data_IF_292688802968
#
_entry.id   IF_292688802968
#
_cell.length_a   1.000
_cell.length_b   1.000
_cell.length_c   1.000
_cell.angle_alpha   90.00
_cell.angle_beta   90.00
_cell.angle_gamma   90.00
#
_symmetry.space_group_name_H-M   'P 1'
#
loop_
_entity.id
_entity.type
_entity.pdbx_description
1 polymer ?
#
# COMPACT_ATOMS: atom_id res chain seq x y z
N UNK A 1 11.49 21.43 -7.59
CA UNK A 1 11.41 20.75 -5.71
C UNK A 1 10.33 20.28 -6.16
N UNK A 2 11.18 18.46 -5.86
CA UNK A 2 10.03 17.95 -6.25
C UNK A 2 10.07 16.94 -4.82
N UNK A 3 8.66 16.16 -4.84
CA UNK A 3 8.60 16.10 -3.65
C UNK A 3 8.76 14.38 -3.81
N UNK A 4 9.84 14.12 -2.20
CA UNK A 4 10.25 12.67 -2.10
C UNK A 4 9.20 11.64 -1.60
N UNK A 5 8.16 11.90 -1.52
CA UNK A 5 6.97 10.90 -1.16
C UNK A 5 5.74 11.40 -1.86
N UNK A 6 5.10 10.50 -2.80
CA UNK A 6 4.03 10.68 -3.80
C UNK A 6 2.80 9.52 -3.63
N UNK A 7 1.33 9.66 -3.28
CA UNK A 7 0.41 8.64 -2.88
C UNK A 7 0.05 8.81 -3.91
N UNK A 8 -0.40 7.81 -4.92
CA UNK A 8 -1.14 7.14 -5.56
C UNK A 8 -2.09 6.23 -5.41
N UNK A 9 -3.94 6.41 -6.19
CA UNK A 9 -4.68 5.31 -5.70
C UNK A 9 -5.80 5.40 -6.81
N UNK A 10 -6.40 5.27 -7.08
CA UNK A 10 -7.30 4.66 -8.06
C UNK A 10 -9.11 3.96 -7.89
N UNK A 11 -9.92 4.75 -7.87
CA UNK A 11 -11.28 4.65 -7.70
C UNK A 11 -12.72 4.54 -8.46
N UNK A 12 -13.35 4.15 -9.08
CA UNK A 12 -14.38 3.33 -9.92
C UNK A 12 -14.91 4.93 -9.60
N UNK A 13 -15.35 5.15 -10.90
CA UNK A 13 -16.71 6.38 -11.09
C UNK A 13 -17.69 6.30 -12.11
N UNK A 14 -18.89 6.69 -12.11
CA UNK A 14 -19.90 7.29 -13.29
C UNK A 14 -19.04 8.34 -14.11
N UNK A 15 -19.05 8.68 -15.21
CA UNK A 15 -19.21 9.70 -16.16
C UNK A 15 -20.19 9.53 -17.09
N UNK A 16 -21.48 10.23 -17.51
CA UNK A 16 -22.61 9.79 -18.31
C UNK A 16 -22.97 8.93 -17.94
N UNK A 17 -23.30 7.71 -17.10
CA UNK A 17 -23.61 6.32 -16.83
C UNK A 17 -22.62 5.41 -17.03
N UNK A 18 -21.30 5.65 -17.84
CA UNK A 18 -20.07 4.70 -18.23
C UNK A 18 -19.27 4.67 -16.95
N UNK A 19 -18.17 3.71 -17.06
CA UNK A 19 -17.39 3.19 -15.84
C UNK A 19 -16.05 4.08 -16.47
N UNK A 20 -16.11 4.55 -15.34
CA UNK A 20 -14.38 5.72 -15.66
C UNK A 20 -13.69 5.15 -14.04
N UNK A 21 -12.05 5.38 -14.06
CA UNK A 21 -11.54 5.44 -13.31
C UNK A 21 -11.02 6.61 -12.77
N UNK A 22 -11.14 7.25 -11.50
CA UNK A 22 -10.49 8.56 -11.16
C UNK A 22 -9.11 8.11 -10.63
N UNK A 23 -8.13 8.72 -10.99
CA UNK A 23 -6.56 8.64 -11.04
C UNK A 23 -6.10 9.70 -10.06
N UNK A 24 -5.97 9.30 -8.72
CA UNK A 24 -5.13 10.48 -7.86
C UNK A 24 -3.90 10.36 -7.58
N UNK A 25 -3.02 11.48 -7.46
CA UNK A 25 -1.44 11.36 -7.16
C UNK A 25 -1.87 12.61 -6.45
N UNK A 26 -0.90 12.43 -4.74
CA UNK A 26 -1.09 13.47 -4.09
C UNK A 26 0.66 13.54 -3.43
N UNK A 27 0.11 14.56 -2.36
CA UNK A 27 1.51 14.93 -1.31
C UNK A 27 0.83 15.72 -0.03
N UNK A 28 1.49 16.68 0.49
CA UNK A 28 1.13 17.05 1.89
C UNK A 28 0.61 18.66 1.30
N UNK A 29 0.73 18.95 -0.08
CA UNK A 29 0.67 20.27 -0.50
C UNK A 29 -0.61 20.18 -1.86
N UNK A 30 -0.40 19.32 -2.66
CA UNK A 30 -0.94 19.00 -3.43
C UNK A 30 -1.70 17.64 -3.82
N UNK A 31 -2.92 17.80 -4.49
CA UNK A 31 -3.36 16.20 -5.10
C UNK A 31 -3.86 16.94 -6.68
N UNK A 32 -3.61 15.57 -7.66
CA UNK A 32 -4.23 15.61 -8.90
C UNK A 32 -5.01 14.43 -8.85
N UNK A 33 -5.84 14.87 -9.65
CA UNK A 33 -7.09 13.96 -10.06
C UNK A 33 -7.07 13.70 -11.95
N UNK A 34 -7.54 12.77 -12.51
CA UNK A 34 -7.55 12.25 -13.93
C UNK A 34 -8.54 11.12 -13.72
N UNK A 35 -9.36 11.73 -14.42
CA UNK A 35 -10.65 10.29 -14.93
C UNK A 35 -10.18 10.54 -15.89
N UNK A 36 -9.88 9.12 -15.87
CA UNK A 36 -9.98 8.09 -17.30
C UNK A 36 -10.71 6.70 -17.81
N UNK A 37 -11.08 6.10 -18.76
CA UNK A 37 -11.80 5.05 -19.35
C UNK A 37 -11.19 3.98 -18.74
N UNK A 38 -10.02 4.08 -18.30
CA UNK A 38 -9.25 2.95 -18.54
C UNK A 38 -8.56 2.74 -16.96
N UNK A 39 -8.21 1.91 -16.62
CA UNK A 39 -7.48 1.66 -14.69
C UNK A 39 -6.36 0.99 -14.99
N UNK A 40 -5.29 1.31 -14.07
CA UNK A 40 -4.04 1.11 -14.53
C UNK A 40 -2.85 1.96 -15.72
N UNK A 41 -2.14 0.81 -16.53
CA UNK A 41 -0.73 1.82 -16.66
C UNK A 41 -1.20 3.14 -17.61
N UNK A 42 -2.24 2.78 -18.63
CA UNK A 42 -2.28 3.42 -19.27
C UNK A 42 -3.04 4.60 -19.29
N UNK A 43 -3.75 4.62 -17.97
CA UNK A 43 -4.05 6.35 -17.39
C UNK A 43 -3.33 6.49 -16.41
N UNK A 44 -2.22 6.00 -15.98
CA UNK A 44 -1.00 6.62 -14.98
C UNK A 44 -0.10 6.99 -16.48
N UNK A 45 0.59 6.59 -17.08
CA UNK A 45 1.01 7.35 -18.62
C UNK A 45 0.31 8.43 -19.00
N UNK A 46 -1.02 8.06 -18.98
CA UNK A 46 -1.51 9.58 -19.60
C UNK A 46 -1.21 10.94 -18.68
N UNK A 47 -1.86 9.92 -17.32
CA UNK A 47 -1.57 11.59 -15.78
C UNK A 47 0.09 11.70 -16.09
N UNK A 48 0.95 11.16 -16.76
CA UNK A 48 2.51 11.77 -16.62
C UNK A 48 3.18 11.81 -15.52
N UNK A 49 2.43 11.28 -14.25
CA UNK A 49 3.43 12.10 -12.64
C UNK A 49 4.00 10.53 -12.52
N UNK A 50 3.40 9.20 -12.04
CA UNK A 50 4.79 8.41 -11.40
C UNK A 50 5.56 7.61 -12.37
N UNK A 51 5.09 7.52 -14.26
CA UNK A 51 6.27 7.52 -14.85
C UNK A 51 7.45 8.17 -15.10
N UNK A 52 7.59 9.11 -14.45
CA UNK A 52 9.15 10.47 -14.42
C UNK A 52 9.37 10.50 -13.13
N UNK A 53 8.29 9.86 -11.96
CA UNK A 53 8.72 10.13 -10.70
C UNK A 53 9.96 9.10 -10.24
N UNK A 54 10.83 9.59 -9.28
CA UNK A 54 12.20 8.83 -8.56
C UNK A 54 12.22 9.03 -7.05
N UNK A 55 11.11 9.09 -6.70
CA UNK A 55 10.70 9.80 -5.11
C UNK A 55 10.36 7.95 -4.81
N UNK A 56 9.37 7.90 -3.63
CA UNK A 56 9.04 6.66 -2.94
C UNK A 56 7.65 6.69 -3.18
N UNK A 57 6.92 5.88 -3.95
CA UNK A 57 5.59 6.09 -4.44
C UNK A 57 4.51 5.16 -3.50
N UNK A 58 3.90 5.78 -2.78
CA UNK A 58 3.15 5.02 -2.04
C UNK A 58 1.98 4.72 -2.60
N UNK A 59 1.57 3.28 -3.00
CA UNK A 59 0.33 3.15 -3.60
C UNK A 59 -0.64 1.71 -2.74
N UNK A 60 -1.49 1.07 -3.55
CA UNK A 60 -2.16 -0.07 -3.07
C UNK A 60 -1.18 -1.20 -3.53
N UNK A 61 -1.81 -2.67 -2.87
CA UNK A 61 -0.84 -3.76 -3.54
C UNK A 61 -1.04 -3.63 -5.53
N UNK A 62 -1.16 -3.10 -6.32
CA UNK A 62 -1.81 -2.99 -7.45
C UNK A 62 -0.73 -3.52 -8.04
N UNK A 63 -0.46 -4.33 -8.89
CA UNK A 63 0.72 -5.27 -9.69
C UNK A 63 1.32 -3.84 -11.35
N UNK A 64 -0.10 -3.54 -11.51
CA UNK A 64 0.71 -2.14 -12.64
C UNK A 64 1.40 -1.28 -11.92
N UNK A 65 1.60 -0.98 -10.85
CA UNK A 65 2.52 0.11 -10.47
C UNK A 65 3.90 -0.57 -10.23
N UNK A 66 3.74 -1.94 -10.42
CA UNK A 66 5.66 -2.08 -10.34
C UNK A 66 6.43 -1.95 -11.31
N UNK A 67 5.36 -1.75 -12.37
CA UNK A 67 6.43 -1.64 -13.48
C UNK A 67 7.17 -0.18 -13.69
N UNK A 68 6.77 0.60 -12.86
CA UNK A 68 7.49 2.08 -12.86
C UNK A 68 9.01 1.69 -11.65
N UNK A 69 9.84 2.23 -12.25
CA UNK A 69 11.38 2.83 -11.92
C UNK A 69 11.26 3.95 -10.44
N UNK A 70 10.64 3.49 -9.78
CA UNK A 70 11.07 3.98 -8.78
C UNK A 70 11.05 3.27 -7.02
N UNK A 71 11.29 4.03 -6.01
CA UNK A 71 10.76 3.04 -4.82
C UNK A 71 9.42 3.28 -4.47
N UNK A 72 8.95 1.97 -3.99
CA UNK A 72 8.00 1.35 -3.49
C UNK A 72 7.72 1.00 -2.34
N UNK A 73 6.47 1.69 -1.85
CA UNK A 73 5.85 1.83 -0.56
C UNK A 73 4.82 1.38 -0.52
N UNK A 74 4.11 0.10 0.56
CA UNK A 74 2.48 -0.06 0.67
C UNK A 74 1.66 1.03 1.30
N UNK A 75 0.68 1.18 0.73
CA UNK A 75 -0.23 1.79 1.66
C UNK A 75 -0.87 1.35 3.00
N UNK A 76 -0.08 1.84 4.27
CA UNK A 76 -0.63 1.13 5.69
C UNK A 76 -2.35 1.42 5.29
N UNK A 77 -2.96 2.04 5.32
CA UNK A 77 -4.30 1.85 5.20
C UNK A 77 -4.79 0.79 4.54
N UNK A 78 -4.56 0.98 3.41
CA UNK A 78 -4.62 -0.48 2.53
C UNK A 78 -4.68 -1.77 3.15
N UNK A 79 -3.63 -1.80 3.07
CA UNK A 79 -2.96 -2.99 3.94
C UNK A 79 -3.39 -3.31 5.24
N UNK A 80 -3.91 -2.28 6.14
CA UNK A 80 -4.52 -2.61 7.22
C UNK A 80 -5.74 -3.22 7.22
N UNK A 81 -6.85 -2.90 5.84
CA UNK A 81 -8.24 -3.57 5.64
C UNK A 81 -8.14 -4.40 5.11
N UNK A 82 -6.80 -4.59 4.50
CA UNK A 82 -6.93 -6.16 3.98
C UNK A 82 -6.53 -7.48 5.27
N UNK A 83 -5.49 -6.61 6.17
CA UNK A 83 -5.20 -7.55 7.45
C UNK A 83 -6.68 -7.78 8.43
N UNK A 84 -7.91 -6.71 8.06
CA UNK A 84 -8.82 -6.68 8.94
C UNK A 84 -9.62 -7.81 8.25
N UNK A 85 -9.81 -7.70 6.86
CA UNK A 85 -10.42 -8.81 6.30
C UNK A 85 -9.82 -10.38 6.18
N UNK A 86 -8.61 -9.98 6.43
CA UNK A 86 -7.94 -11.98 6.60
C UNK A 86 -8.45 -12.38 8.28
N UNK A 87 -8.45 -11.89 9.18
CA UNK A 87 -8.64 -11.60 10.33
C UNK A 87 -10.33 -12.25 10.51
N UNK A 88 -10.91 -11.03 9.77
CA UNK A 88 -12.80 -11.53 9.97
C UNK A 88 -12.79 -12.67 9.12
N UNK A 89 -12.66 -13.17 7.45
CA UNK A 89 -12.85 -13.66 7.01
C UNK A 89 -12.12 -15.28 7.25
N UNK A 90 -10.87 -15.55 7.56
CA UNK A 90 -10.14 -16.69 7.69
C UNK A 90 -9.78 -17.09 9.37
N UNK A 91 -10.16 -15.79 9.85
CA UNK A 91 -9.66 -15.80 11.70
C UNK A 91 -8.01 -16.15 12.29
N UNK A 92 -7.43 -15.92 10.83
CA UNK A 92 -5.83 -16.09 10.83
C UNK A 92 -5.46 -15.06 12.39
N UNK A 93 -4.54 -15.52 12.77
CA UNK A 93 -4.07 -14.69 14.52
C UNK A 93 -2.78 -13.59 13.86
N UNK A 94 -1.92 -14.40 12.63
CA UNK A 94 -1.08 -13.14 12.52
C UNK A 94 -1.53 -11.76 11.87
N UNK A 95 -2.18 -11.77 11.29
CA UNK A 95 -3.08 -10.65 10.23
C UNK A 95 -3.63 -9.88 11.92
N UNK A 96 -3.86 -9.89 12.53
CA UNK A 96 -4.68 -9.07 13.62
C UNK A 96 -2.84 -8.73 14.42
N UNK A 97 -2.42 -9.57 14.53
CA UNK A 97 -1.08 -9.05 15.51
C UNK A 97 -0.15 -8.23 14.20
N UNK A 98 -0.22 -8.10 12.81
CA UNK A 98 -0.02 -7.56 12.04
C UNK A 98 -0.42 -6.14 12.07
N UNK A 99 -1.69 -6.02 12.28
CA UNK A 99 -2.56 -4.69 12.29
C UNK A 99 -2.16 -4.03 13.88
N UNK A 100 -2.07 -4.94 14.49
CA UNK A 100 -1.70 -4.22 15.75
C UNK A 100 -0.03 -3.51 15.77
N UNK A 101 1.06 -4.25 15.38
CA UNK A 101 2.31 -4.01 15.19
C UNK A 101 2.12 -2.39 14.20
N UNK A 102 1.26 -2.65 13.17
CA UNK A 102 1.98 -1.40 12.21
C UNK A 102 1.26 -0.53 12.73
N UNK A 103 0.38 -0.56 13.65
CA UNK A 103 -0.64 0.94 14.38
C UNK A 103 0.23 1.44 15.72
N UNK A 104 0.95 0.41 16.50
CA UNK A 104 2.33 0.47 17.28
C UNK A 104 3.27 1.36 16.89
N UNK A 105 4.05 0.87 15.26
CA UNK A 105 4.70 1.70 14.86
C UNK A 105 4.49 2.98 14.32
N UNK A 106 3.39 3.44 14.10
CA UNK A 106 2.67 4.70 13.56
C UNK A 106 2.36 5.41 14.64
N UNK A 107 1.99 5.24 15.94
CA UNK A 107 2.02 5.39 17.32
C UNK A 107 3.54 6.09 17.64
N UNK A 108 4.59 5.24 17.60
CA UNK A 108 5.85 5.61 17.46
C UNK A 108 6.57 6.21 16.62
N UNK A 109 6.43 6.59 15.74
CA UNK A 109 6.82 7.34 14.54
C UNK A 109 6.04 8.70 14.94
N UNK A 110 4.86 9.00 15.14
CA UNK A 110 4.32 10.06 15.63
C UNK A 110 4.71 10.93 16.79
N UNK A 111 4.94 9.87 17.69
CA UNK A 111 5.70 10.37 19.17
C UNK A 111 6.64 10.75 18.55
N UNK A 112 7.48 10.81 18.14
CA UNK A 112 9.28 11.32 17.92
C UNK A 112 8.82 12.36 17.21
N UNK A 113 7.97 12.37 16.01
CA UNK A 113 7.73 13.65 15.18
C UNK A 113 6.89 14.70 16.00
N UNK A 114 6.25 14.62 16.99
CA UNK A 114 6.21 15.34 18.29
C UNK A 114 6.91 16.42 18.71
N UNK A 115 7.58 15.50 19.23
CA UNK A 115 9.02 15.56 20.46
C UNK A 115 10.41 15.67 19.73
N UNK A 116 10.20 16.65 18.10
CA UNK A 116 11.19 16.40 17.16
C UNK A 116 12.64 15.09 17.85
N UNK A 117 11.99 14.44 17.95
CA UNK A 117 13.68 13.24 18.18
C UNK A 117 13.55 12.25 17.23
N UNK A 118 14.46 12.12 16.56
CA UNK A 118 14.87 10.89 15.87
C UNK A 118 14.60 9.69 16.32
N UNK A 119 14.19 8.67 15.32
CA UNK A 119 13.93 7.68 15.91
C UNK A 119 15.16 6.90 16.48
N UNK A 120 15.21 6.06 17.83
CA UNK A 120 15.84 5.03 18.13
C UNK A 120 15.99 3.62 17.55
N UNK A 121 17.40 3.60 16.92
CA UNK A 121 17.83 2.39 15.74
C UNK A 121 17.58 1.04 16.76
N UNK A 122 17.59 0.68 18.40
CA UNK A 122 17.07 -0.45 19.16
C UNK A 122 15.91 -0.73 18.92
N UNK A 123 14.85 0.58 18.68
CA UNK A 123 13.89 0.38 18.93
C UNK A 123 12.81 0.50 17.54
N UNK A 124 14.05 0.41 16.32
CA UNK A 124 13.53 0.27 15.07
C UNK A 124 13.62 -1.39 14.75
N UNK A 125 15.39 -2.16 15.04
CA UNK A 125 15.29 -3.07 14.77
C UNK A 125 14.55 -4.48 15.42
N UNK A 126 14.14 -3.57 16.69
CA UNK A 126 13.14 -4.60 17.77
C UNK A 126 11.61 -4.83 17.10
N UNK A 127 11.19 -3.52 16.25
CA UNK A 127 9.88 -3.39 15.62
C UNK A 127 9.95 -4.17 14.33
N UNK A 128 10.78 -4.26 13.56
CA UNK A 128 11.25 -5.47 12.30
C UNK A 128 11.58 -6.78 12.82
N UNK A 129 12.21 -7.05 13.70
CA UNK A 129 12.57 -8.30 14.18
C UNK A 129 10.59 -8.84 14.56
N UNK A 130 9.96 -7.62 15.16
CA UNK A 130 8.81 -8.43 15.48
C UNK A 130 7.80 -8.70 14.34
N UNK A 131 8.34 -8.35 13.32
CA UNK A 131 7.63 -7.46 12.02
C UNK A 131 7.79 -8.65 11.01
N UNK A 132 8.88 -9.38 10.94
CA UNK A 132 9.30 -10.51 10.73
C UNK A 132 9.05 -11.81 11.02
N UNK A 133 8.90 -12.21 12.65
CA UNK A 133 8.32 -12.62 13.22
C UNK A 133 6.41 -13.24 12.93
N UNK A 134 5.81 -12.09 12.74
CA UNK A 134 4.55 -12.12 12.03
C UNK A 134 4.16 -12.32 10.77
N UNK A 135 5.15 -12.38 10.34
CA UNK A 135 5.24 -12.25 8.55
C UNK A 135 5.69 -13.89 8.80
N UNK A 136 6.55 -14.59 9.50
CA UNK A 136 6.98 -16.48 9.57
C UNK A 136 5.36 -16.86 9.66
N UNK A 137 4.77 -16.32 10.67
CA UNK A 137 3.96 -17.18 10.95
C UNK A 137 2.56 -16.94 9.98
N UNK A 138 2.69 -15.84 9.24
CA UNK A 138 1.23 -15.74 8.12
C UNK A 138 2.15 -16.55 6.82
N UNK A 139 2.89 -16.77 6.74
CA UNK A 139 3.60 -17.76 5.73
C UNK A 139 3.06 -19.49 6.18
N UNK A 140 3.57 -19.59 7.36
CA UNK A 140 3.07 -20.98 7.77
C UNK A 140 2.01 -21.43 7.86
N UNK A 141 1.08 -20.14 8.47
CA UNK A 141 -0.39 -20.37 8.25
C UNK A 141 -1.00 -20.39 6.67
N UNK A 142 -0.11 -19.91 5.68
CA UNK A 142 -0.57 -19.94 4.26
C UNK A 142 0.86 -20.59 3.23
N UNK A 143 0.61 -21.80 3.43
CA UNK A 143 1.65 -22.33 2.79
C UNK A 143 1.15 -22.40 1.36
N UNK A 144 2.20 -22.12 0.10
CA UNK A 144 2.11 -22.06 -0.98
C UNK A 144 1.46 -23.03 -1.59
N UNK A 145 0.58 -22.92 -2.38
CA UNK A 145 -0.33 -23.85 -3.54
C UNK A 145 0.63 -24.46 -4.25
N UNK A 146 0.78 -26.21 -4.11
CA UNK A 146 1.91 -26.74 -5.10
C UNK A 146 0.96 -26.80 -6.08
N UNK A 147 -0.32 -26.36 -6.36
CA UNK A 147 -0.62 -26.38 -7.72
C UNK A 147 -0.90 -24.53 -8.17
N UNK A 148 -0.47 -24.34 -8.80
CA UNK A 148 -0.46 -22.31 -9.25
C UNK A 148 -1.74 -22.65 -10.24
N UNK A 149 -2.17 -23.26 -10.59
CA UNK A 149 -3.38 -23.14 -12.40
C UNK A 149 -4.47 -22.57 -11.37
N UNK A 150 -5.10 -22.92 -10.33
CA UNK A 150 -6.14 -22.47 -9.40
C UNK A 150 -6.27 -20.63 -9.04
N UNK A 151 -5.39 -19.92 -9.27
CA UNK A 151 -5.68 -18.61 -8.89
C UNK A 151 -6.61 -18.04 -9.76
N UNK A 152 -7.70 -18.23 -8.93
CA UNK A 152 -9.01 -17.37 -8.99
C UNK A 152 -8.92 -15.86 -9.43
N UNK A 153 -9.89 -15.32 -10.82
CA UNK A 153 -9.55 -14.06 -11.24
C UNK A 153 -9.81 -12.90 -9.83
N UNK A 154 -8.85 -12.63 -9.28
CA UNK A 154 -8.83 -11.12 -8.21
C UNK A 154 -9.66 -10.69 -9.29
N UNK A 155 -10.76 -9.31 -8.37
CA UNK A 155 -11.76 -8.88 -8.70
C UNK A 155 -11.27 -7.81 -9.42
N UNK A 156 -12.28 -7.35 -10.68
CA UNK A 156 -11.79 -6.36 -11.43
C UNK A 156 -12.09 -4.99 -10.68
#
# INVERSE_FOLDING_TARGET
>A
MTSYVVHFDETGMKIEGKRHWLHVASNDKYTCYLPHSKRGAEAIDAMGILPEFKGVAVHDGWKPYNVYDCDHALCNAHLQRELTGIEENYKQQWAKEMNKLLTEMKKYTDECKEQVKELDFEQIKALEERFDAIIMKGIEENPQSLNPEKQGKRGV
#
